data_IF_401579530901
#
_entry.id   IF_401579530901
#
_cell.length_a   1.000
_cell.length_b   1.000
_cell.length_c   1.000
_cell.angle_alpha   90.00
_cell.angle_beta   90.00
_cell.angle_gamma   90.00
#
_symmetry.space_group_name_H-M   'P 1'
#
loop_
_entity.id
_entity.type
_entity.pdbx_description
1 polymer ?
#
# COMPACT_ATOMS: atom_id res chain seq x y z
N UNK A 1 34.89 -26.50 15.07
CA UNK A 1 33.42 -26.78 15.43
C UNK A 1 33.15 -24.97 15.56
N UNK A 2 33.45 -24.19 14.73
CA UNK A 2 33.78 -23.03 15.50
C UNK A 2 33.16 -22.21 14.26
N UNK A 3 33.64 -22.84 13.12
CA UNK A 3 33.04 -21.59 11.75
C UNK A 3 31.59 -21.51 11.24
N UNK A 4 31.28 -22.40 11.20
CA UNK A 4 29.63 -22.96 11.29
C UNK A 4 28.70 -22.05 11.88
N UNK A 5 28.68 -21.66 13.30
CA UNK A 5 28.35 -20.51 14.01
C UNK A 5 28.11 -19.37 13.79
N UNK A 6 30.06 -18.77 13.21
CA UNK A 6 30.18 -17.64 12.73
C UNK A 6 29.54 -16.96 11.46
N UNK A 7 29.54 -17.95 10.37
CA UNK A 7 29.20 -18.18 9.17
C UNK A 7 27.27 -17.64 9.06
N UNK A 8 26.52 -18.58 9.90
CA UNK A 8 25.35 -18.54 10.24
C UNK A 8 25.12 -17.07 10.96
N UNK A 9 25.24 -16.63 11.89
CA UNK A 9 25.33 -15.25 12.35
C UNK A 9 25.19 -14.03 11.41
N UNK A 10 26.65 -14.20 10.50
CA UNK A 10 27.03 -13.33 9.45
C UNK A 10 25.58 -13.43 8.19
N UNK A 11 25.41 -14.47 8.00
CA UNK A 11 24.09 -14.54 6.82
C UNK A 11 22.78 -14.19 7.50
N UNK A 12 22.47 -14.18 8.56
CA UNK A 12 21.29 -13.68 8.98
C UNK A 12 21.61 -12.03 9.46
N UNK A 13 22.81 -11.42 9.38
CA UNK A 13 23.16 -9.97 9.60
C UNK A 13 22.84 -9.66 8.33
N UNK A 14 23.39 -10.39 7.61
CA UNK A 14 23.51 -9.46 6.28
C UNK A 14 21.86 -9.80 5.61
N UNK A 15 21.24 -10.69 5.58
CA UNK A 15 20.06 -10.54 5.55
C UNK A 15 18.89 -10.11 5.97
N UNK A 16 18.83 -9.60 7.71
CA UNK A 16 18.45 -8.35 7.77
C UNK A 16 18.63 -6.79 7.19
N UNK A 17 19.62 -6.91 7.36
CA UNK A 17 20.62 -5.84 6.58
C UNK A 17 19.86 -5.29 4.92
N UNK A 18 19.93 -6.46 4.60
CA UNK A 18 18.96 -6.62 3.20
C UNK A 18 17.13 -5.86 3.30
N UNK A 19 16.91 -6.29 4.59
CA UNK A 19 15.28 -6.76 4.48
C UNK A 19 14.97 -4.93 4.84
N UNK A 20 15.61 -4.71 5.95
CA UNK A 20 15.71 -3.10 6.17
C UNK A 20 15.97 -2.13 5.12
N UNK A 21 16.35 -2.34 4.15
CA UNK A 21 17.13 -1.75 3.43
C UNK A 21 16.41 -1.43 2.02
N UNK A 22 15.55 -2.28 2.28
CA UNK A 22 14.61 -2.66 0.91
C UNK A 22 13.15 -2.04 1.10
N UNK A 23 12.92 -1.63 1.89
CA UNK A 23 12.05 -0.03 2.22
C UNK A 23 12.06 0.73 1.83
N UNK A 24 12.86 1.39 1.24
CA UNK A 24 13.25 2.56 0.28
C UNK A 24 12.89 2.64 -1.02
N UNK A 25 13.03 0.91 -1.68
CA UNK A 25 13.23 0.57 -2.54
C UNK A 25 11.98 0.41 -3.45
N UNK A 26 10.85 -0.02 -2.89
CA UNK A 26 9.48 -0.08 -2.67
C UNK A 26 8.87 0.74 -3.92
N UNK A 27 8.17 0.80 -4.89
CA UNK A 27 7.53 1.84 -6.09
C UNK A 27 6.02 2.27 -4.89
N UNK A 28 6.30 3.73 -4.80
CA UNK A 28 4.84 4.38 -4.44
C UNK A 28 4.07 4.48 -5.08
N UNK A 29 2.79 4.53 -5.37
CA UNK A 29 1.56 4.53 -6.34
C UNK A 29 0.74 5.93 -5.97
N UNK A 30 0.50 6.34 -6.42
CA UNK A 30 -0.47 8.09 -6.77
C UNK A 30 -1.67 7.11 -7.21
N UNK A 31 -2.90 7.72 -6.45
CA UNK A 31 -4.37 7.49 -6.92
C UNK A 31 -4.76 8.41 -6.65
N UNK A 32 -5.72 8.94 -7.93
CA UNK A 32 -6.65 9.84 -7.66
C UNK A 32 -7.68 9.43 -8.14
N UNK A 33 -9.09 9.86 -7.73
CA UNK A 33 -10.22 9.70 -7.89
C UNK A 33 -10.95 10.53 -7.82
N UNK A 34 -11.80 10.99 -8.80
CA UNK A 34 -12.23 12.12 -9.08
C UNK A 34 -14.23 11.62 -9.47
N UNK A 35 -14.95 11.95 -8.63
CA UNK A 35 -16.05 12.02 -8.69
C UNK A 35 -17.06 12.90 -9.81
N UNK A 36 -17.13 12.50 -11.39
CA UNK A 36 -17.73 13.27 -12.03
C UNK A 36 -19.41 12.75 -12.60
N UNK A 37 -19.75 12.10 -11.44
CA UNK A 37 -21.40 12.09 -11.60
C UNK A 37 -22.04 13.50 -11.94
N UNK A 38 -23.45 13.30 -12.52
CA UNK A 38 -24.20 14.16 -12.79
C UNK A 38 -24.55 15.00 -11.30
N UNK A 39 -25.00 16.24 -11.52
CA UNK A 39 -25.25 16.77 -10.13
C UNK A 39 -26.54 16.33 -9.40
N UNK A 40 -27.84 15.72 -9.81
CA UNK A 40 -28.45 15.01 -9.30
C UNK A 40 -27.97 13.34 -8.76
N UNK A 41 -26.99 13.08 -8.82
CA UNK A 41 -26.36 11.93 -8.01
C UNK A 41 -26.31 11.79 -7.12
N UNK A 42 -26.62 10.63 -6.16
CA UNK A 42 -25.92 10.42 -4.66
C UNK A 42 -24.22 10.74 -4.92
N UNK A 43 -23.98 10.98 -3.58
CA UNK A 43 -22.51 10.79 -3.53
C UNK A 43 -21.43 9.31 -3.46
N UNK A 44 -20.96 9.78 -4.16
CA UNK A 44 -19.96 8.65 -4.40
C UNK A 44 -19.55 7.49 -3.36
N UNK A 45 -19.95 6.53 -3.12
CA UNK A 45 -19.24 5.73 -1.97
C UNK A 45 -17.95 5.27 -2.03
N UNK A 46 -17.05 5.49 -1.87
CA UNK A 46 -15.90 4.39 -2.31
C UNK A 46 -14.80 3.66 -1.04
N UNK A 47 -14.99 2.22 -0.87
CA UNK A 47 -13.94 2.22 0.08
C UNK A 47 -12.44 1.08 -0.67
N UNK A 48 -11.79 2.02 -0.34
CA UNK A 48 -10.63 1.05 -0.47
C UNK A 48 -9.45 0.58 0.39
N UNK A 49 -9.13 -0.74 0.06
CA UNK A 49 -8.38 -1.31 1.35
C UNK A 49 -7.16 -1.86 0.66
N UNK A 50 -5.55 -1.79 1.13
CA UNK A 50 -4.83 -2.50 1.05
C UNK A 50 -5.08 -3.45 1.61
N UNK A 51 -4.57 -4.82 1.25
CA UNK A 51 -4.50 -6.62 1.90
C UNK A 51 -4.25 -6.33 3.57
N UNK A 52 -3.38 -5.45 3.67
CA UNK A 52 -2.68 -5.43 5.05
C UNK A 52 -3.26 -4.37 5.75
N UNK A 53 -4.29 -3.01 5.47
CA UNK A 53 -4.38 -1.80 6.02
C UNK A 53 -5.37 -1.15 5.72
N UNK A 54 -6.68 -1.31 6.42
CA UNK A 54 -7.97 -1.03 6.72
C UNK A 54 -7.98 0.87 5.97
N UNK A 55 -8.00 1.22 4.73
CA UNK A 55 -7.85 2.04 4.04
C UNK A 55 -9.84 2.44 4.68
N UNK A 56 -10.28 3.56 5.33
CA UNK A 56 -11.16 4.00 5.67
C UNK A 56 -12.65 4.64 4.60
N UNK A 57 -14.02 4.03 4.64
CA UNK A 57 -14.90 4.40 3.75
C UNK A 57 -14.61 5.47 3.60
N UNK A 58 -14.73 6.47 2.22
CA UNK A 58 -14.88 7.60 1.70
C UNK A 58 -16.00 7.54 1.33
N UNK A 59 -16.79 8.79 1.07
CA UNK A 59 -17.86 9.67 0.79
C UNK A 59 -17.30 10.59 0.22
N UNK A 60 -17.58 10.77 -1.59
CA UNK A 60 -17.14 11.88 -2.26
C UNK A 60 -18.58 12.35 -2.68
N UNK A 61 -18.38 13.58 -2.53
CA UNK A 61 -19.49 14.55 -3.41
C UNK A 61 -19.30 14.90 -4.84
N UNK A 62 -20.54 14.76 -5.19
CA UNK A 62 -20.34 15.41 -6.73
C UNK A 62 -19.00 16.17 -7.25
N UNK A 63 -18.24 16.21 -8.30
CA UNK A 63 -17.51 17.14 -8.57
C UNK A 63 -16.51 17.17 -7.26
N UNK A 64 -16.08 16.18 -6.79
CA UNK A 64 -14.51 16.51 -5.63
C UNK A 64 -13.81 15.19 -6.11
N UNK A 65 -13.07 15.33 -5.62
CA UNK A 65 -11.72 14.04 -5.81
C UNK A 65 -10.96 14.10 -4.70
N UNK A 66 -10.01 12.83 -4.43
CA UNK A 66 -9.30 12.33 -3.63
C UNK A 66 -8.38 11.69 -4.33
N UNK A 67 -7.27 12.19 -3.37
CA UNK A 67 -5.64 11.52 -3.41
C UNK A 67 -5.12 11.23 -2.48
N UNK A 68 -4.61 10.21 -2.80
CA UNK A 68 -3.56 9.41 -1.62
C UNK A 68 -2.43 8.42 -2.63
N UNK A 69 -1.26 7.79 -1.80
CA UNK A 69 -0.21 7.30 -1.99
C UNK A 69 -0.54 6.34 -0.91
N UNK A 70 -0.14 4.92 -1.57
CA UNK A 70 0.64 3.70 -1.40
C UNK A 70 1.76 2.99 -1.54
N UNK A 71 2.50 2.29 -0.80
CA UNK A 71 3.89 1.86 -0.65
C UNK A 71 3.97 0.37 -0.63
N UNK A 72 4.50 -0.41 -1.64
CA UNK A 72 4.24 -1.90 -1.65
C UNK A 72 5.46 -2.41 -1.05
N UNK A 73 4.85 -3.75 -0.27
CA UNK A 73 5.41 -4.04 0.73
C UNK A 73 6.62 -5.39 0.10
N UNK A 74 7.43 -5.13 0.19
CA UNK A 74 9.15 -6.32 -0.76
C UNK A 74 8.54 -7.61 -0.35
N UNK A 75 7.75 -8.01 0.31
CA UNK A 75 8.21 -9.77 0.34
C UNK A 75 6.37 -10.11 0.29
N UNK A 76 5.56 -9.13 -0.57
CA UNK A 76 4.24 -9.57 -1.14
C UNK A 76 2.81 -8.63 -0.91
N UNK A 77 2.74 -8.78 -1.76
CA UNK A 77 1.30 -8.59 -1.62
C UNK A 77 0.26 -7.39 -1.01
N UNK A 78 0.74 -6.27 -1.40
CA UNK A 78 -0.30 -5.27 -0.84
C UNK A 78 -1.46 -5.19 -2.08
N UNK A 79 -1.73 -5.87 -2.24
CA UNK A 79 -3.31 -5.30 -3.59
C UNK A 79 -3.97 -4.69 -3.10
N UNK A 80 -3.89 -3.40 -3.30
CA UNK A 80 -4.74 -2.29 -3.54
C UNK A 80 -6.34 -2.63 -4.08
N UNK A 81 -7.36 -2.64 -3.35
CA UNK A 81 -8.64 -3.00 -4.33
C UNK A 81 -9.34 -1.51 -4.18
N UNK A 82 -10.67 -1.04 -4.77
CA UNK A 82 -11.88 -0.30 -4.64
C UNK A 82 -12.46 -0.58 -4.84
N UNK A 83 -13.63 -0.71 -3.68
CA UNK A 83 -15.11 -1.04 -4.15
C UNK A 83 -15.75 0.34 -4.13
N UNK A 84 -16.68 0.61 -5.28
CA UNK A 84 -17.56 1.56 -5.65
C UNK A 84 -19.06 1.25 -5.54
N UNK A 85 -20.00 1.74 -4.68
CA UNK A 85 -20.83 1.15 -4.14
C UNK A 85 -21.73 2.75 -4.70
#
# INVERSE_FOLDING_TARGET
>A
MSYFDNTFFTFIFVLNLVLLNAWPWTPIFHVFIHNALPKSSLPLTLRCQPKNDDLRTKVLNVMKSIDFRFQLHVFGGTLFFCHFY
#
